data_IF_003231467882
#
_entry.id   IF_003231467882
#
_cell.length_a   1.000
_cell.length_b   1.000
_cell.length_c   1.000
_cell.angle_alpha   90.00
_cell.angle_beta   90.00
_cell.angle_gamma   90.00
#
_symmetry.space_group_name_H-M   'P 1'
#
loop_
_entity.id
_entity.type
_entity.pdbx_description
1 polymer ?
#
# COMPACT_ATOMS: atom_id res chain seq x y z
N UNK A 1 -24.48 -103.50 -9.02
CA UNK A 1 -23.39 -102.85 -8.94
C UNK A 1 -23.59 -101.43 -9.57
N UNK A 2 -24.28 -100.23 -9.22
CA UNK A 2 -24.58 -99.12 -8.80
C UNK A 2 -23.71 -98.15 -9.11
N UNK A 3 -23.14 -97.63 -10.02
CA UNK A 3 -22.55 -96.23 -9.81
C UNK A 3 -22.64 -95.03 -9.62
N UNK A 4 -22.22 -94.50 -8.93
CA UNK A 4 -22.21 -93.36 -8.13
C UNK A 4 -21.71 -91.87 -9.05
N UNK A 5 -22.24 -91.27 -9.20
CA UNK A 5 -22.59 -90.03 -10.32
C UNK A 5 -22.09 -88.92 -9.20
N UNK A 6 -20.93 -88.51 -9.40
CA UNK A 6 -20.16 -86.82 -8.21
C UNK A 6 -20.60 -85.51 -9.36
N UNK A 7 -21.52 -85.29 -8.49
CA UNK A 7 -22.09 -83.84 -9.47
C UNK A 7 -21.04 -82.73 -8.67
N UNK A 8 -20.34 -82.03 -9.46
CA UNK A 8 -19.28 -80.89 -9.52
C UNK A 8 -20.03 -79.35 -9.53
N UNK A 9 -20.20 -78.89 -8.36
CA UNK A 9 -21.19 -77.70 -8.37
C UNK A 9 -19.56 -76.70 -8.67
N UNK A 10 -19.95 -75.69 -9.54
CA UNK A 10 -18.77 -74.72 -9.68
C UNK A 10 -19.47 -73.51 -9.04
N UNK A 11 -18.15 -73.02 -7.64
CA UNK A 11 -18.58 -71.71 -7.26
C UNK A 11 -18.36 -70.39 -8.02
N UNK A 12 -18.93 -70.06 -8.47
CA UNK A 12 -18.76 -68.38 -9.38
C UNK A 12 -18.23 -67.14 -8.19
N UNK A 13 -17.20 -67.10 -8.09
CA UNK A 13 -17.04 -65.31 -7.32
C UNK A 13 -17.32 -64.34 -8.45
N UNK A 14 -17.74 -63.62 -8.34
CA UNK A 14 -17.96 -62.16 -8.47
C UNK A 14 -17.34 -61.35 -8.26
N UNK A 15 -16.37 -60.84 -9.19
CA UNK A 15 -15.55 -59.92 -7.98
C UNK A 15 -16.35 -58.68 -8.31
N UNK A 16 -16.49 -57.83 -7.10
CA UNK A 16 -16.93 -56.14 -7.81
C UNK A 16 -15.81 -55.63 -7.44
N UNK A 17 -15.60 -54.83 -8.46
CA UNK A 17 -14.59 -53.76 -8.80
C UNK A 17 -15.37 -52.70 -8.05
N UNK A 18 -15.11 -52.06 -6.86
CA UNK A 18 -15.26 -51.09 -6.52
C UNK A 18 -14.51 -50.07 -6.92
N UNK A 19 -14.84 -48.80 -7.88
CA UNK A 19 -14.21 -48.16 -8.32
C UNK A 19 -14.01 -46.73 -7.78
N UNK A 20 -12.70 -46.77 -6.75
CA UNK A 20 -12.30 -45.52 -6.38
C UNK A 20 -12.52 -44.37 -7.09
N UNK A 21 -14.01 -43.44 -6.88
CA UNK A 21 -13.52 -41.74 -7.69
C UNK A 21 -12.40 -41.30 -7.11
N UNK A 22 -11.19 -41.22 -7.90
CA UNK A 22 -10.40 -40.09 -7.37
C UNK A 22 -11.26 -38.82 -7.46
N UNK A 23 -11.29 -38.15 -5.77
CA UNK A 23 -11.37 -36.78 -5.79
C UNK A 23 -10.50 -36.02 -6.83
N UNK A 24 -11.07 -34.98 -7.48
CA UNK A 24 -9.93 -34.20 -8.12
C UNK A 24 -8.93 -33.24 -6.84
N UNK A 25 -7.72 -33.68 -7.86
CA UNK A 25 -6.44 -33.17 -6.85
C UNK A 25 -6.70 -31.55 -6.95
N UNK A 26 -6.96 -31.13 -5.66
CA UNK A 26 -7.21 -29.58 -5.91
C UNK A 26 -5.38 -29.15 -5.89
N UNK A 27 -5.79 -27.96 -7.12
CA UNK A 27 -4.64 -27.32 -7.98
C UNK A 27 -3.91 -26.80 -7.39
N UNK A 28 -2.60 -26.69 -6.57
CA UNK A 28 -1.70 -25.64 -5.92
C UNK A 28 -2.31 -24.26 -5.70
N UNK A 29 -2.30 -23.51 -5.16
CA UNK A 29 -3.02 -22.05 -5.42
C UNK A 29 -1.82 -21.34 -6.35
N UNK A 30 -2.34 -20.04 -7.51
CA UNK A 30 -1.49 -20.01 -8.45
C UNK A 30 -1.14 -18.64 -7.86
N UNK A 31 -0.28 -18.23 -7.77
CA UNK A 31 0.03 -16.63 -7.61
C UNK A 31 -0.98 -15.32 -8.34
N UNK A 32 -1.63 -14.49 -8.00
CA UNK A 32 -2.15 -13.83 -9.27
C UNK A 32 -1.33 -13.19 -9.91
N UNK A 33 -2.30 -12.23 -10.96
CA UNK A 33 -1.26 -11.88 -12.48
C UNK A 33 -1.84 -10.51 -12.56
N UNK A 34 -1.63 -9.76 -12.81
CA UNK A 34 -2.00 -8.42 -13.60
C UNK A 34 -2.73 -8.53 -14.53
N UNK A 35 -4.04 -8.00 -14.37
CA UNK A 35 -4.93 -8.24 -15.44
C UNK A 35 -4.80 -7.02 -16.95
N UNK A 36 -4.04 -5.92 -16.23
CA UNK A 36 -3.16 -4.63 -17.33
C UNK A 36 -2.35 -3.76 -16.06
N UNK A 37 -2.11 -3.26 -16.94
CA UNK A 37 -0.63 -2.30 -16.63
C UNK A 37 -0.94 -0.86 -16.95
N UNK A 38 -0.77 0.00 -16.03
CA UNK A 38 -0.45 2.02 -16.93
C UNK A 38 0.95 1.84 -17.95
N UNK A 39 0.71 2.67 -18.60
CA UNK A 39 2.44 3.06 -19.27
C UNK A 39 3.74 3.20 -18.08
N UNK A 40 4.45 3.08 -18.82
CA UNK A 40 5.29 3.13 -18.20
C UNK A 40 5.85 4.80 -17.58
N UNK A 41 6.59 4.84 -16.80
CA UNK A 41 6.85 5.63 -16.30
C UNK A 41 8.27 5.45 -15.96
N UNK A 42 9.24 6.69 -17.06
CA UNK A 42 10.75 6.40 -17.71
C UNK A 42 11.63 7.50 -16.26
N UNK A 43 12.59 6.54 -15.90
CA UNK A 43 13.83 7.45 -14.89
C UNK A 43 14.27 8.12 -15.34
N UNK A 44 14.82 8.18 -16.87
CA UNK A 44 15.37 9.32 -17.80
C UNK A 44 14.47 10.41 -18.12
N UNK A 45 13.23 10.44 -17.35
CA UNK A 45 11.95 11.99 -18.09
C UNK A 45 11.85 12.18 -16.41
N UNK A 46 12.77 11.73 -15.43
CA UNK A 46 12.25 12.15 -13.66
C UNK A 46 10.90 11.63 -13.29
N UNK A 47 10.54 10.55 -13.83
CA UNK A 47 9.19 10.08 -13.69
C UNK A 47 9.45 8.93 -12.64
N UNK A 48 8.98 8.77 -11.42
CA UNK A 48 9.08 7.35 -10.51
C UNK A 48 7.63 6.82 -10.32
N UNK A 49 6.70 6.08 -10.83
CA UNK A 49 5.44 5.23 -9.82
C UNK A 49 6.24 4.99 -8.45
N UNK A 50 5.11 5.79 -7.30
CA UNK A 50 4.96 5.34 -6.14
C UNK A 50 3.53 4.70 -5.52
N UNK A 51 2.72 5.76 -5.36
CA UNK A 51 1.70 5.36 -4.48
C UNK A 51 0.39 5.51 -5.53
N UNK A 52 -0.42 4.54 -5.69
CA UNK A 52 -1.67 4.45 -6.40
C UNK A 52 -3.43 4.68 -5.52
N UNK A 53 -4.36 5.27 -5.43
CA UNK A 53 -5.58 5.34 -4.73
C UNK A 53 -6.63 4.94 -5.54
N UNK A 54 -7.33 4.51 -5.14
CA UNK A 54 -8.70 3.87 -6.27
C UNK A 54 -9.68 4.48 -6.17
N UNK A 55 -10.31 5.36 -6.69
CA UNK A 55 -11.98 6.29 -6.49
C UNK A 55 -12.77 5.03 -7.07
N UNK A 56 -14.08 5.07 -6.43
CA UNK A 56 -15.31 4.64 -7.03
C UNK A 56 -15.85 5.95 -7.23
N UNK A 57 -16.27 5.55 -8.29
CA UNK A 57 -17.48 6.68 -9.07
C UNK A 57 -18.33 6.55 -8.21
N UNK A 58 -19.23 7.11 -7.87
CA UNK A 58 -20.67 7.19 -6.92
C UNK A 58 -21.54 7.04 -7.86
N UNK A 59 -21.86 7.42 -9.08
CA UNK A 59 -22.82 7.72 -9.89
C UNK A 59 -22.36 6.32 -11.08
N UNK A 60 -21.64 5.87 -11.49
CA UNK A 60 -21.17 5.23 -12.52
C UNK A 60 -19.90 4.46 -12.17
N UNK A 61 -19.91 3.37 -11.87
CA UNK A 61 -18.72 2.60 -11.56
C UNK A 61 -17.70 2.11 -12.64
N UNK A 62 -18.19 2.21 -13.95
CA UNK A 62 -17.42 1.78 -14.97
C UNK A 62 -16.87 3.58 -15.41
N UNK A 63 -17.18 4.58 -15.07
CA UNK A 63 -16.39 5.94 -14.64
C UNK A 63 -15.30 5.94 -13.56
N UNK A 64 -14.91 4.52 -12.61
CA UNK A 64 -14.03 4.55 -11.73
C UNK A 64 -12.54 5.03 -12.44
N UNK A 65 -11.47 6.16 -11.42
CA UNK A 65 -10.10 5.96 -11.83
C UNK A 65 -9.41 5.48 -10.86
N UNK A 66 -7.84 5.28 -11.40
CA UNK A 66 -7.02 5.30 -10.26
C UNK A 66 -6.02 6.44 -10.29
N UNK A 67 -5.55 7.08 -9.30
CA UNK A 67 -5.38 8.27 -8.76
C UNK A 67 -4.03 8.13 -8.84
N UNK A 68 -2.70 8.43 -8.86
CA UNK A 68 -1.03 8.03 -8.43
C UNK A 68 -0.09 9.05 -8.57
N UNK A 69 0.87 8.66 -7.37
CA UNK A 69 1.85 10.07 -8.03
C UNK A 69 2.93 9.44 -8.68
N UNK A 70 3.85 10.25 -8.64
CA UNK A 70 5.09 9.89 -9.93
C UNK A 70 6.46 10.56 -9.87
N UNK A 71 6.40 10.96 -7.98
CA UNK A 71 7.35 11.69 -7.38
C UNK A 71 7.91 13.09 -8.11
N UNK A 72 8.86 13.05 -8.92
CA UNK A 72 9.35 14.20 -9.28
C UNK A 72 8.40 14.76 -10.71
N UNK A 73 7.61 13.97 -11.16
CA UNK A 73 7.08 14.11 -12.41
C UNK A 73 5.89 14.65 -12.06
N UNK A 74 5.35 14.77 -10.90
CA UNK A 74 3.38 15.07 -10.27
C UNK A 74 2.77 13.77 -10.10
N UNK A 75 1.88 14.21 -10.59
CA UNK A 75 0.82 12.68 -10.54
C UNK A 75 -0.21 12.16 -11.56
N UNK A 76 -0.67 11.77 -11.98
CA UNK A 76 -1.27 10.47 -13.08
C UNK A 76 -2.80 10.54 -12.52
N UNK A 77 -3.65 10.53 -13.63
CA UNK A 77 -5.10 9.88 -13.38
C UNK A 77 -5.09 8.72 -14.61
N UNK A 78 -5.29 7.49 -14.18
CA UNK A 78 -5.92 6.53 -15.01
C UNK A 78 -7.17 6.52 -14.85
N UNK A 79 -8.09 6.06 -16.12
CA UNK A 79 -8.90 5.17 -16.23
C UNK A 79 -8.79 3.49 -15.44
N UNK A 80 -10.16 2.89 -15.55
CA UNK A 80 -9.82 1.27 -15.85
C UNK A 80 -9.23 1.02 -16.82
N UNK A 81 -8.80 1.52 -17.83
CA UNK A 81 -8.41 0.03 -18.79
C UNK A 81 -6.94 0.43 -19.02
N UNK A 82 -5.93 0.87 -17.78
CA UNK A 82 -5.38 1.44 -17.59
C UNK A 82 -4.20 2.60 -18.76
N UNK A 83 -5.75 3.62 -19.18
CA UNK A 83 -5.24 4.86 -19.90
C UNK A 83 -5.34 6.29 -19.12
N UNK A 84 -3.67 6.76 -19.61
CA UNK A 84 -3.77 8.07 -18.89
C UNK A 84 -5.10 9.03 -19.55
N UNK A 85 -5.31 9.43 -18.12
CA UNK A 85 -6.65 10.48 -18.23
C UNK A 85 -6.31 12.26 -18.06
N UNK A 86 -5.63 12.10 -17.26
CA UNK A 86 -5.00 13.67 -16.46
C UNK A 86 -3.60 13.08 -16.14
N UNK A 87 -2.77 14.08 -16.42
CA UNK A 87 -1.79 14.56 -15.83
C UNK A 87 -1.77 15.59 -14.70
N UNK A 88 -1.00 15.71 -13.92
CA UNK A 88 -1.16 16.89 -13.00
C UNK A 88 0.75 17.15 -12.66
N UNK A 89 1.23 18.41 -13.31
CA UNK A 89 2.47 18.99 -12.98
C UNK A 89 2.37 19.21 -11.13
N UNK A 90 3.96 18.92 -10.81
CA UNK A 90 4.38 19.16 -9.76
C UNK A 90 4.34 20.64 -9.52
N UNK A 91 4.45 21.10 -8.08
CA UNK A 91 4.19 22.81 -7.67
C UNK A 91 5.55 23.38 -7.94
N UNK A 92 5.66 24.74 -8.44
CA UNK A 92 6.69 24.94 -9.28
C UNK A 92 7.44 25.64 -7.88
N UNK A 93 9.22 25.35 -7.64
CA UNK A 93 10.09 25.75 -6.35
C UNK A 93 9.54 27.48 -6.18
N UNK A 94 9.35 27.72 -4.97
CA UNK A 94 9.23 29.28 -4.38
C UNK A 94 10.69 30.08 -4.82
N UNK A 95 11.61 29.29 -5.25
CA UNK A 95 12.43 30.33 -5.65
C UNK A 95 13.57 29.50 -6.61
N UNK A 96 14.52 30.02 -7.30
CA UNK A 96 15.44 28.94 -8.14
C UNK A 96 16.37 28.13 -7.24
N UNK A 97 16.48 28.33 -6.21
CA UNK A 97 17.54 27.75 -5.24
C UNK A 97 16.73 26.69 -4.15
N UNK A 98 15.21 26.70 -4.13
CA UNK A 98 14.30 26.11 -3.52
C UNK A 98 14.27 24.66 -4.29
N UNK A 99 13.75 23.13 -3.45
CA UNK A 99 13.15 22.35 -4.01
C UNK A 99 11.42 22.60 -4.75
N UNK A 100 11.59 21.82 -5.85
CA UNK A 100 9.89 22.11 -6.67
C UNK A 100 9.36 21.05 -5.97
N UNK A 101 7.80 21.05 -5.95
CA UNK A 101 7.40 19.91 -5.61
C UNK A 101 7.36 18.74 -6.16
N UNK A 102 7.40 17.62 -4.90
CA UNK A 102 7.33 16.20 -5.41
C UNK A 102 6.51 15.63 -4.41
N UNK A 103 5.35 14.95 -5.33
CA UNK A 103 4.03 13.72 -4.60
C UNK A 103 4.26 12.71 -4.49
N UNK A 104 4.98 12.07 -3.12
CA UNK A 104 5.01 10.81 -2.53
C UNK A 104 3.70 9.66 -2.52
N UNK A 105 3.15 10.23 -1.47
CA UNK A 105 1.76 9.41 -1.15
C UNK A 105 0.68 10.09 -2.06
N UNK A 106 -0.41 9.21 -2.16
CA UNK A 106 -1.68 9.84 -2.40
C UNK A 106 -3.05 8.88 -1.69
N UNK A 107 -4.18 9.44 -1.25
CA UNK A 107 -5.46 8.88 -0.49
C UNK A 107 -6.64 9.48 -0.61
N UNK A 108 -7.65 8.75 -0.61
CA UNK A 108 -8.81 9.47 -0.77
C UNK A 108 -9.27 10.06 -0.05
N UNK A 109 -10.30 11.17 0.10
CA UNK A 109 -11.33 11.67 1.44
C UNK A 109 -12.59 11.92 0.46
N UNK A 110 -13.68 10.61 0.80
CA UNK A 110 -15.23 10.51 0.32
C UNK A 110 -15.31 11.89 1.31
N UNK A 111 -16.94 12.33 0.38
CA UNK A 111 -18.08 13.09 1.24
C UNK A 111 -17.40 14.12 2.19
N UNK A 112 -16.37 14.61 1.69
CA UNK A 112 -15.62 16.23 2.22
C UNK A 112 -16.42 17.55 2.07
N UNK A 113 -16.66 18.15 3.08
CA UNK A 113 -18.06 19.25 2.78
C UNK A 113 -17.27 20.12 2.00
N UNK A 114 -17.10 20.87 1.10
CA UNK A 114 -16.48 21.71 0.80
C UNK A 114 -17.74 23.31 -0.43
N UNK A 115 -17.84 23.72 -0.05
CA UNK A 115 -18.52 25.06 -0.80
C UNK A 115 -20.45 24.83 -0.06
N UNK A 116 -20.38 23.66 0.84
CA UNK A 116 -21.92 23.28 1.07
C UNK A 116 -22.37 21.98 0.78
N UNK A 117 -21.67 21.34 -0.47
CA UNK A 117 -21.75 19.83 -1.05
C UNK A 117 -20.69 19.00 -0.93
N UNK A 118 -21.28 18.16 -0.89
CA UNK A 118 -20.38 16.87 -0.73
C UNK A 118 -18.92 16.88 -1.64
N UNK A 119 -17.98 16.68 -1.84
CA UNK A 119 -16.57 16.32 -2.68
C UNK A 119 -15.91 15.22 -2.33
N UNK A 120 -15.93 14.63 -3.46
CA UNK A 120 -14.35 13.34 -2.75
C UNK A 120 -13.15 13.96 -2.95
N UNK A 121 -12.01 14.08 -2.38
CA UNK A 121 -10.77 14.54 -2.52
C UNK A 121 -9.95 13.20 -2.58
N UNK A 122 -9.18 13.92 -3.74
CA UNK A 122 -7.59 13.28 -3.88
C UNK A 122 -6.46 14.11 -3.19
N UNK A 123 -5.85 13.29 -1.82
CA UNK A 123 -5.28 14.36 -0.95
C UNK A 123 -3.91 13.68 -0.96
N UNK A 124 -2.77 14.33 -1.76
CA UNK A 124 -1.19 13.90 -1.64
C UNK A 124 -0.37 14.81 -0.82
N UNK A 125 0.77 13.82 -0.58
CA UNK A 125 1.94 14.36 0.49
C UNK A 125 2.69 15.60 -0.65
N UNK A 126 2.70 16.65 -0.43
CA UNK A 126 3.78 17.40 -1.19
C UNK A 126 5.15 17.07 -0.41
N UNK A 127 6.26 16.55 -0.31
CA UNK A 127 7.76 16.34 0.01
C UNK A 127 8.01 17.99 -0.23
N UNK A 128 8.09 18.23 -1.44
CA UNK A 128 9.17 19.40 -1.77
C UNK A 128 8.20 20.93 -1.46
N UNK A 129 7.26 20.45 -0.52
CA UNK A 129 6.60 21.95 -0.29
C UNK A 129 6.50 21.49 1.57
N UNK A 130 6.50 20.23 2.07
CA UNK A 130 6.35 19.86 3.46
C UNK A 130 4.42 20.38 3.29
N UNK A 131 3.85 20.06 2.69
CA UNK A 131 2.12 20.23 2.81
C UNK A 131 1.71 19.50 2.11
N UNK A 132 0.37 19.60 2.01
CA UNK A 132 -0.66 18.34 1.30
C UNK A 132 -1.20 19.24 0.13
N UNK A 133 -0.89 18.47 -1.08
CA UNK A 133 -1.70 18.87 -2.57
C UNK A 133 -3.35 18.65 -2.33
N UNK A 134 -4.18 18.87 -2.51
CA UNK A 134 -5.72 18.31 -2.19
C UNK A 134 -6.31 19.20 -3.58
N UNK A 135 -6.71 17.80 -4.16
CA UNK A 135 -7.89 17.83 -5.61
C UNK A 135 -9.03 17.60 -5.07
N UNK A 136 -9.99 18.17 -6.02
CA UNK A 136 -11.28 17.83 -5.77
C UNK A 136 -11.90 17.33 -7.23
N UNK A 137 -12.71 15.89 -6.78
CA UNK A 137 -12.70 15.12 -8.44
C UNK A 137 -14.07 15.44 -8.59
N UNK A 138 -14.85 15.33 -9.75
CA UNK A 138 -15.86 16.39 -10.43
C UNK A 138 -16.03 14.58 -10.84
N UNK A 139 -17.50 14.74 -10.38
CA UNK A 139 -17.70 13.19 -10.49
C UNK A 139 -18.19 12.74 -12.25
N UNK A 140 -19.15 14.03 -12.35
CA UNK A 140 -19.18 13.80 -13.95
C UNK A 140 -18.29 13.57 -15.33
N UNK A 141 -16.89 14.17 -14.86
CA UNK A 141 -15.85 14.17 -16.25
C UNK A 141 -14.87 13.50 -15.13
N UNK A 142 -14.34 12.87 -14.20
CA UNK A 142 -13.33 12.46 -13.40
C UNK A 142 -12.07 13.53 -13.45
N UNK A 143 -12.60 14.91 -13.88
CA UNK A 143 -11.03 16.00 -13.87
C UNK A 143 -10.94 16.02 -11.95
N UNK A 144 -9.78 16.31 -11.38
CA UNK A 144 -9.17 16.62 -10.53
C UNK A 144 -8.73 18.11 -10.44
N UNK A 145 -9.44 18.88 -9.76
CA UNK A 145 -8.81 20.27 -9.44
C UNK A 145 -8.69 21.04 -8.03
N UNK A 146 -7.25 21.42 -8.14
CA UNK A 146 -6.48 21.80 -7.23
C UNK A 146 -7.13 22.71 -5.94
N UNK A 147 -7.73 22.39 -5.12
CA UNK A 147 -8.62 23.06 -3.80
C UNK A 147 -7.57 23.52 -2.93
N UNK A 148 -6.65 23.46 -3.03
CA UNK A 148 -5.32 23.10 -1.58
C UNK A 148 -5.48 24.75 -1.32
N UNK A 149 -5.04 25.12 -0.38
CA UNK A 149 -5.12 26.49 0.24
C UNK A 149 -4.08 26.72 0.06
N UNK A 150 -3.28 27.84 -0.30
CA UNK A 150 -2.05 28.41 -0.86
C UNK A 150 -1.19 29.03 0.02
N UNK A 151 -2.16 29.46 1.69
CA UNK A 151 -1.30 29.92 2.88
C UNK A 151 -1.35 28.60 3.92
N UNK A 152 -1.46 26.61 3.07
CA UNK A 152 -0.89 26.09 4.36
C UNK A 152 0.56 26.52 4.89
N UNK A 153 0.57 25.60 6.19
CA UNK A 153 1.80 26.23 7.20
C UNK A 153 2.66 24.45 7.03
N UNK A 154 3.71 24.70 6.84
CA UNK A 154 4.54 23.17 6.72
C UNK A 154 4.33 22.58 7.76
N UNK A 155 4.09 20.83 7.44
CA UNK A 155 3.52 20.36 8.37
C UNK A 155 4.42 20.38 9.62
N UNK A 156 6.28 19.78 9.51
CA UNK A 156 6.90 19.44 9.83
C UNK A 156 8.22 20.49 10.21
N UNK A 157 8.49 21.64 8.86
CA UNK A 157 9.75 22.30 9.05
C UNK A 157 9.13 23.85 9.29
N UNK A 158 10.08 24.17 10.36
CA UNK A 158 10.19 25.79 10.38
C UNK A 158 10.18 26.78 9.64
N UNK A 159 10.77 26.89 8.59
CA UNK A 159 11.21 27.43 7.46
C UNK A 159 11.37 26.80 5.95
N UNK A 160 11.64 27.59 4.72
CA UNK A 160 12.51 27.21 3.71
C UNK A 160 13.48 26.19 3.25
N UNK A 161 14.43 26.72 4.91
CA UNK A 161 15.67 26.23 4.64
C UNK A 161 15.45 24.67 4.98
N UNK A 162 14.79 24.37 5.93
CA UNK A 162 14.16 23.21 6.63
C UNK A 162 13.53 22.14 5.88
N UNK A 163 12.44 22.96 4.91
CA UNK A 163 11.86 22.61 3.60
C UNK A 163 13.09 21.78 2.56
N UNK A 164 13.82 22.57 2.27
CA UNK A 164 14.95 22.07 1.19
C UNK A 164 15.98 20.87 2.04
N UNK A 165 16.40 20.69 3.07
CA UNK A 165 16.87 19.86 3.82
C UNK A 165 16.32 18.08 3.46
N UNK A 166 14.75 18.32 2.98
CA UNK A 166 14.04 17.24 2.87
C UNK A 166 13.63 15.97 3.44
N UNK A 167 13.78 16.63 5.05
CA UNK A 167 13.04 15.57 6.22
C UNK A 167 11.39 16.56 6.34
N UNK A 168 10.46 16.05 5.54
CA UNK A 168 9.17 16.68 4.96
C UNK A 168 8.42 15.89 5.07
N UNK A 169 7.09 16.23 4.58
CA UNK A 169 5.50 15.50 4.75
C UNK A 169 6.26 13.97 3.76
N UNK A 170 5.79 12.95 3.80
CA UNK A 170 5.93 11.86 3.46
C UNK A 170 5.31 10.42 3.35
N UNK A 171 5.10 9.81 3.83
CA UNK A 171 3.83 8.81 3.57
C UNK A 171 2.36 9.98 4.29
N UNK A 172 1.28 8.85 3.50
CA UNK A 172 -0.24 9.54 3.46
C UNK A 172 -1.09 8.30 3.48
N UNK A 173 -1.88 8.57 4.95
CA UNK A 173 -3.62 8.29 4.76
C UNK A 173 -4.55 8.92 5.15
N UNK A 174 -5.55 8.91 4.46
CA UNK A 174 -6.79 10.14 5.14
C UNK A 174 -8.05 8.96 5.75
N UNK A 175 -8.64 10.16 6.40
CA UNK A 175 -9.91 9.55 6.16
C UNK A 175 -10.87 10.10 6.78
N UNK A 176 -12.21 10.10 7.13
CA UNK A 176 -13.13 10.69 8.11
C UNK A 176 -14.04 9.84 8.84
N UNK A 177 -14.59 10.61 9.78
CA UNK A 177 -15.60 9.93 10.83
C UNK A 177 -16.16 10.99 10.97
N UNK A 178 -17.34 11.14 12.22
CA UNK A 178 -18.94 11.93 12.53
C UNK A 178 -18.03 13.14 13.24
N UNK A 179 -16.33 13.33 13.56
CA UNK A 179 -15.91 14.26 14.06
C UNK A 179 -15.17 15.34 12.95
N UNK A 180 -14.58 14.71 11.75
CA UNK A 180 -14.50 15.52 10.57
C UNK A 180 -13.84 14.74 10.15
N UNK A 181 -12.63 15.25 9.07
CA UNK A 181 -11.68 14.56 8.21
C UNK A 181 -10.18 14.57 8.67
N UNK A 182 -9.75 13.50 8.49
CA UNK A 182 -8.44 13.77 9.49
C UNK A 182 -7.12 13.00 8.10
N UNK A 183 -5.90 13.46 7.75
CA UNK A 183 -4.88 12.76 7.43
C UNK A 183 -3.62 12.65 8.52
N UNK A 184 -3.02 11.53 8.35
CA UNK A 184 -2.17 10.90 8.96
C UNK A 184 -1.06 11.07 7.82
N UNK A 185 -0.08 11.77 8.19
CA UNK A 185 1.18 12.21 7.14
C UNK A 185 2.76 11.69 7.96
N UNK A 186 3.60 11.04 7.54
CA UNK A 186 4.65 10.50 8.09
C UNK A 186 6.06 11.43 8.00
N UNK A 187 6.93 11.80 8.08
CA UNK A 187 8.02 12.53 8.00
C UNK A 187 9.41 12.19 7.70
N UNK A 188 9.73 12.13 6.66
CA UNK A 188 10.91 11.52 5.95
C UNK A 188 12.03 11.36 6.17
N UNK A 189 13.36 10.39 6.65
CA UNK A 189 14.09 10.05 7.09
C UNK A 189 14.10 10.36 8.78
N UNK A 190 12.96 9.96 9.26
CA UNK A 190 12.43 10.63 10.66
C UNK A 190 11.15 9.29 11.02
N UNK A 191 11.21 9.94 12.44
CA UNK A 191 10.01 8.55 13.23
C UNK A 191 8.81 9.09 13.72
N UNK A 192 8.76 10.20 12.97
CA UNK A 192 7.39 10.96 13.23
C UNK A 192 6.19 11.10 12.38
N UNK A 193 5.12 11.24 12.83
CA UNK A 193 3.80 10.98 12.36
C UNK A 193 3.19 11.92 12.83
N UNK A 194 2.42 13.18 11.92
CA UNK A 194 1.51 14.05 12.35
C UNK A 194 -0.11 13.80 11.62
N UNK A 195 -0.82 13.92 12.80
CA UNK A 195 -2.57 13.77 12.93
C UNK A 195 -2.94 15.08 12.23
N UNK A 196 -3.30 15.51 10.77
CA UNK A 196 -3.57 16.50 10.32
C UNK A 196 -5.25 16.42 10.50
N UNK A 197 -6.08 17.47 10.81
CA UNK A 197 -7.76 17.69 10.56
C UNK A 197 -7.70 18.62 9.30
N UNK A 198 -8.30 18.44 8.54
CA UNK A 198 -8.57 19.24 7.56
C UNK A 198 -9.67 19.58 7.37
N UNK A 199 -9.77 20.53 6.97
CA UNK A 199 -11.07 21.81 6.84
C UNK A 199 -11.11 23.01 5.76
N UNK A 200 -12.27 23.04 5.63
CA UNK A 200 -12.83 23.99 4.70
C UNK A 200 -12.24 25.44 4.80
N UNK A 201 -11.50 26.51 4.14
CA UNK A 201 -11.25 28.13 4.51
C UNK A 201 -12.32 29.01 3.85
N UNK A 202 -12.22 30.08 4.50
CA UNK A 202 -13.17 30.91 4.22
C UNK A 202 -13.24 31.00 2.48
N UNK A 203 -12.32 30.63 2.23
CA UNK A 203 -11.96 31.34 0.34
C UNK A 203 -12.42 29.75 -0.18
N UNK A 204 -13.33 28.78 0.30
CA UNK A 204 -13.79 27.73 -0.27
C UNK A 204 -12.53 26.76 -0.51
N UNK A 205 -11.40 26.69 -0.10
CA UNK A 205 -9.83 25.97 0.09
C UNK A 205 -10.20 24.99 0.77
N UNK A 206 -9.58 23.81 0.50
CA UNK A 206 -9.29 22.76 1.54
C UNK A 206 -7.44 23.29 2.28
N UNK A 207 -7.59 23.56 3.86
CA UNK A 207 -6.25 23.57 4.60
C UNK A 207 -6.55 22.28 5.46
N UNK A 208 -5.31 22.79 6.56
CA UNK A 208 -5.12 22.09 7.69
C UNK A 208 -5.30 22.45 9.09
N UNK A 209 -5.04 21.69 10.50
CA UNK A 209 -4.68 21.99 11.25
C UNK A 209 -3.58 20.91 11.92
N UNK A 210 -2.75 20.70 11.98
CA UNK A 210 -1.81 19.85 13.01
C UNK A 210 -2.74 19.21 14.79
N UNK A 211 -2.88 18.47 14.58
CA UNK A 211 -3.99 17.91 15.69
C UNK A 211 -2.73 17.31 17.13
N UNK A 212 -1.62 16.54 16.45
CA UNK A 212 -1.04 15.74 17.23
C UNK A 212 0.11 15.66 16.49
N UNK A 213 1.42 15.11 16.79
CA UNK A 213 2.26 14.49 16.17
C UNK A 213 2.71 13.01 17.10
N UNK A 214 2.78 12.29 16.40
CA UNK A 214 3.72 10.49 17.37
C UNK A 214 4.85 10.58 16.97
N UNK A 215 5.71 10.33 18.08
CA UNK A 215 6.97 9.73 17.38
C UNK A 215 7.71 8.48 17.69
N UNK A 216 7.61 7.34 16.87
CA UNK A 216 7.74 6.09 16.92
C UNK A 216 9.20 5.61 17.54
N UNK A 217 9.22 4.74 18.42
CA UNK A 217 11.05 4.45 18.76
C UNK A 217 11.77 4.50 17.59
N UNK A 218 12.88 4.98 18.04
CA UNK A 218 14.29 4.84 16.99
C UNK A 218 15.12 4.04 17.68
N UNK A 219 15.18 3.65 18.72
CA UNK A 219 15.94 2.35 19.20
C UNK A 219 14.83 1.42 19.98
N UNK A 220 15.05 0.06 19.88
CA UNK A 220 14.57 -1.18 20.39
C UNK A 220 15.60 -2.10 21.59
N UNK A 221 15.17 -2.50 23.22
CA UNK A 221 15.70 -3.36 23.82
C UNK A 221 15.51 -4.72 23.07
N UNK A 222 16.50 -5.46 22.67
CA UNK A 222 16.32 -6.50 22.22
C UNK A 222 16.20 -7.93 23.17
N UNK A 223 15.67 -8.82 23.20
CA UNK A 223 15.00 -10.08 24.28
C UNK A 223 16.77 -10.25 25.25
N UNK A 224 17.97 -10.13 24.46
CA UNK A 224 19.01 -10.39 25.07
C UNK A 224 19.59 -9.24 26.00
N UNK A 225 18.99 -8.03 25.93
CA UNK A 225 19.11 -6.70 26.48
C UNK A 225 19.97 -5.75 25.78
N UNK A 226 20.63 -6.33 24.61
CA UNK A 226 21.37 -5.20 23.86
C UNK A 226 20.27 -3.77 23.20
N UNK A 227 20.75 -2.81 23.11
CA UNK A 227 20.26 -1.96 22.08
C UNK A 227 20.19 -1.90 20.83
N UNK A 228 19.29 -2.41 19.92
CA UNK A 228 19.41 -2.08 18.42
C UNK A 228 18.73 -0.64 17.77
N UNK A 229 19.18 -0.61 16.97
CA UNK A 229 18.75 0.78 16.07
C UNK A 229 18.39 0.39 14.66
N UNK A 230 17.69 -0.05 13.65
CA UNK A 230 18.00 -0.04 12.24
C UNK A 230 19.34 0.45 11.94
N UNK A 231 19.62 0.14 10.87
CA UNK A 231 20.99 0.72 9.90
C UNK A 231 20.31 1.45 8.96
N UNK A 232 21.02 2.83 8.93
CA UNK A 232 20.23 4.07 7.99
C UNK A 232 21.55 5.23 7.76
N UNK A 233 21.48 6.20 6.91
CA UNK A 233 22.45 7.22 7.32
C UNK A 233 22.50 7.57 8.21
N UNK A 234 23.84 7.81 8.53
CA UNK A 234 23.65 8.55 9.87
C UNK A 234 23.22 10.12 9.90
N UNK A 235 21.98 10.24 10.65
CA UNK A 235 20.77 11.29 11.11
C UNK A 235 19.81 11.08 10.84
N UNK A 236 19.76 9.96 9.50
CA UNK A 236 18.74 9.38 9.58
C UNK A 236 17.68 8.38 9.98
N UNK A 237 16.73 7.89 10.26
CA UNK A 237 15.63 6.65 11.27
C UNK A 237 14.96 6.12 10.15
N UNK A 238 14.63 5.40 10.60
CA UNK A 238 13.40 3.65 9.80
C UNK A 238 12.36 5.07 9.68
N UNK A 239 11.90 5.80 8.52
CA UNK A 239 10.38 6.20 8.60
C UNK A 239 9.64 5.40 8.44
N UNK A 240 8.01 5.73 8.15
CA UNK A 240 7.08 5.28 8.04
C UNK A 240 6.81 6.04 6.57
N UNK A 241 6.37 4.48 6.11
CA UNK A 241 5.48 5.54 4.44
C UNK A 241 4.35 5.20 4.21
N UNK A 242 4.01 2.99 4.16
CA UNK A 242 2.23 3.04 4.36
C UNK A 242 1.92 2.84 5.48
N UNK A 243 0.92 3.44 5.05
CA UNK A 243 -0.36 3.81 6.35
C UNK A 243 -1.95 3.78 5.64
N UNK A 244 -2.83 3.17 6.74
CA UNK A 244 -4.00 3.07 6.67
C UNK A 244 -4.85 3.04 7.89
N UNK A 245 -5.78 3.29 7.77
CA UNK A 245 -6.89 3.74 8.87
C UNK A 245 -7.85 2.50 8.92
N UNK A 246 -8.07 1.79 9.61
CA UNK A 246 -9.70 1.22 10.25
C UNK A 246 -10.52 1.85 10.88
N UNK A 247 -11.41 2.78 9.57
CA UNK A 247 -12.12 3.23 10.65
C UNK A 247 -13.58 2.80 10.71
N UNK A 248 -13.78 1.68 11.40
CA UNK A 248 -14.23 0.57 11.59
C UNK A 248 -14.31 0.51 13.20
N UNK A 249 -13.07 0.31 13.30
CA UNK A 249 -12.08 0.34 14.87
C UNK A 249 -11.92 1.24 15.48
N UNK A 250 -11.38 2.22 14.42
CA UNK A 250 -10.32 3.63 14.61
C UNK A 250 -9.17 3.09 15.15
N UNK A 251 -8.60 2.63 14.35
CA UNK A 251 -7.43 2.04 14.15
C UNK A 251 -6.53 2.79 13.11
N UNK A 252 -5.17 2.96 12.99
CA UNK A 252 -3.96 3.48 12.27
C UNK A 252 -3.16 2.15 12.32
N UNK A 253 -2.91 1.50 11.15
CA UNK A 253 -1.54 1.14 10.63
C UNK A 253 -0.64 1.75 10.24
N UNK A 254 0.70 1.26 10.85
CA UNK A 254 2.04 2.13 9.80
C UNK A 254 3.07 1.20 9.54
N UNK A 255 3.37 1.16 8.86
CA UNK A 255 4.49 0.61 8.39
C UNK A 255 5.86 1.41 8.61
N UNK A 256 6.38 0.77 9.95
CA UNK A 256 7.93 1.77 9.99
C UNK A 256 9.25 0.61 8.92
N UNK A 257 9.75 1.28 8.14
CA UNK A 257 10.16 0.62 6.69
C UNK A 257 11.32 -0.81 7.30
N UNK A 258 11.98 -0.50 8.02
CA UNK A 258 12.54 -1.62 8.82
C UNK A 258 12.46 -2.00 10.02
N UNK A 259 11.64 -1.44 10.01
CA UNK A 259 11.05 -2.01 11.66
C UNK A 259 9.91 -3.23 11.66
N UNK A 260 8.67 -2.65 11.09
CA UNK A 260 7.69 -3.43 11.03
C UNK A 260 6.18 -3.01 11.36
N UNK A 261 5.31 -3.50 11.40
CA UNK A 261 3.69 -2.69 11.14
C UNK A 261 3.52 -2.40 12.82
N UNK A 262 3.41 -1.27 12.88
CA UNK A 262 2.50 -0.68 14.18
C UNK A 262 1.34 -0.61 13.89
N UNK A 263 0.57 -0.99 15.20
CA UNK A 263 -1.31 -1.00 15.29
C UNK A 263 -1.36 0.24 16.48
N UNK A 264 -1.84 1.67 16.20
CA UNK A 264 -2.09 2.43 17.16
C UNK A 264 -3.45 3.26 17.35
N UNK A 265 -4.74 3.42 18.25
CA UNK A 265 -5.52 4.48 17.70
C UNK A 265 -5.26 5.48 16.97
N UNK A 266 -6.15 5.83 16.07
CA UNK A 266 -6.42 6.75 15.01
C UNK A 266 -6.14 8.02 15.13
N UNK A 267 -6.78 7.81 16.65
CA UNK A 267 -6.08 9.60 17.08
C UNK A 267 -4.86 10.09 17.52
N UNK A 268 -3.98 9.42 17.62
CA UNK A 268 -2.29 9.01 17.94
C UNK A 268 -2.65 8.71 19.33
N UNK A 269 -3.62 8.62 20.39
CA UNK A 269 -3.64 8.75 21.39
C UNK A 269 -3.00 8.05 22.82
N UNK A 270 -2.61 6.30 21.96
CA UNK A 270 -2.57 5.35 22.38
C UNK A 270 -0.68 5.23 22.50
N UNK A 271 -0.40 3.74 23.54
CA UNK A 271 0.66 3.50 23.07
C UNK A 271 0.89 2.86 21.83
N UNK A 272 1.37 2.80 20.95
CA UNK A 272 1.99 1.70 19.61
C UNK A 272 2.02 0.17 20.21
N UNK A 273 1.67 -0.20 19.13
CA UNK A 273 1.66 -2.16 19.24
C UNK A 273 2.58 -2.23 18.29
N UNK A 274 3.84 -3.34 17.80
CA UNK A 274 4.06 -4.07 17.05
C UNK A 274 2.64 -4.91 16.40
N UNK A 275 2.59 -4.84 15.62
CA UNK A 275 1.80 -6.62 15.37
C UNK A 275 2.89 -7.52 14.73
N UNK A 276 3.63 -7.30 13.73
CA UNK A 276 4.57 -7.98 12.95
C UNK A 276 5.96 -6.97 13.24
N UNK A 277 6.98 -7.96 12.55
CA UNK A 277 8.46 -7.48 12.53
C UNK A 277 8.69 -7.90 11.48
N UNK A 278 9.98 -7.27 10.93
CA UNK A 278 10.83 -7.45 9.80
C UNK A 278 11.93 -8.64 10.09
N UNK A 279 11.90 -8.98 9.22
CA UNK A 279 12.83 -10.33 9.59
C UNK A 279 14.64 -9.83 9.75
N UNK A 280 14.78 -8.64 9.33
CA UNK A 280 15.88 -7.90 9.48
C UNK A 280 15.69 -7.24 10.93
N UNK A 281 15.00 -7.24 11.66
CA UNK A 281 14.72 -6.73 12.95
C UNK A 281 15.43 -7.23 13.67
N UNK A 282 16.30 -6.64 14.27
CA UNK A 282 17.88 -6.58 15.34
C UNK A 282 18.68 -7.28 15.03
N UNK A 283 19.12 -7.21 13.46
CA UNK A 283 19.95 -7.61 12.67
C UNK A 283 21.14 -6.32 12.91
N UNK A 284 22.19 -6.15 13.27
CA UNK A 284 23.29 -5.55 13.51
C UNK A 284 23.85 -4.91 12.01
N UNK A 285 23.67 -3.66 12.02
CA UNK A 285 23.88 -3.21 10.71
C UNK A 285 25.04 -2.04 10.51
N UNK A 286 25.56 -2.36 9.80
CA UNK A 286 27.07 -0.91 9.16
C UNK A 286 26.86 -0.11 7.76
N UNK A 287 26.33 0.95 8.15
CA UNK A 287 26.42 2.17 7.05
C UNK A 287 27.56 2.11 6.39
N UNK A 288 27.69 2.10 4.83
CA UNK A 288 29.44 2.61 4.25
C UNK A 288 28.45 3.68 3.32
N UNK A 289 29.32 4.79 3.97
CA UNK A 289 28.94 5.92 3.26
C UNK A 289 29.80 5.98 1.72
N UNK A 290 30.18 5.42 1.41
CA UNK A 290 30.77 5.46 0.11
C UNK A 290 29.79 4.65 -0.87
N UNK A 291 29.38 3.83 -0.33
CA UNK A 291 27.99 3.38 -1.38
C UNK A 291 26.50 3.47 -1.31
N UNK A 292 26.58 4.15 0.04
CA UNK A 292 25.09 4.46 0.48
C UNK A 292 24.04 3.12 0.97
N UNK A 293 25.19 2.08 1.28
CA UNK A 293 24.08 0.89 1.46
C UNK A 293 24.94 0.34 3.01
N UNK A 294 23.47 -0.36 3.84
CA UNK A 294 23.83 -1.05 5.30
C UNK A 294 24.19 -2.62 4.63
N UNK A 295 25.60 -2.77 4.96
CA UNK A 295 26.01 -4.28 5.18
C UNK A 295 25.27 -4.52 6.52
N UNK A 296 24.84 -6.15 6.75
CA UNK A 296 24.38 -6.74 7.99
C UNK A 296 25.37 -7.85 8.28
N UNK A 297 25.32 -8.02 9.24
CA UNK A 297 26.17 -9.19 10.38
C UNK A 297 25.31 -10.25 10.49
N UNK A 298 25.42 -11.45 11.74
CA UNK A 298 25.11 -12.68 11.65
C UNK A 298 23.50 -12.11 12.28
N UNK A 299 22.69 -13.17 11.84
CA UNK A 299 20.87 -12.90 12.46
C UNK A 299 20.98 -13.49 13.52
N UNK A 300 20.32 -12.87 14.97
CA UNK A 300 20.58 -12.87 16.22
C UNK A 300 19.14 -13.83 16.38
N UNK A 301 18.34 -14.09 15.46
CA UNK A 301 17.03 -14.66 15.14
C UNK A 301 15.85 -13.39 16.37
N UNK A 302 16.06 -12.27 15.99
CA UNK A 302 14.67 -11.35 16.72
C UNK A 302 13.81 -10.83 16.21
N UNK A 303 13.78 -10.67 14.72
CA UNK A 303 12.99 -10.33 14.14
C UNK A 303 12.02 -11.59 13.53
N UNK A 304 11.05 -10.98 12.89
CA UNK A 304 9.70 -11.64 12.46
C UNK A 304 10.43 -13.23 11.33
N UNK A 305 9.32 -13.75 11.15
CA UNK A 305 9.53 -14.44 10.08
C UNK A 305 8.79 -13.95 8.27
N UNK A 306 8.01 -13.20 8.07
CA UNK A 306 7.05 -13.00 6.98
C UNK A 306 7.80 -11.60 5.95
N UNK A 307 7.93 -10.60 6.91
CA UNK A 307 8.09 -9.42 6.63
C UNK A 307 9.41 -9.13 6.14
N UNK A 308 10.10 -8.54 4.48
CA UNK A 308 11.37 -7.96 4.37
C UNK A 308 11.65 -6.64 4.43
N UNK A 309 12.16 -6.11 4.48
CA UNK A 309 13.00 -4.70 4.52
C UNK A 309 12.81 -4.38 3.14
N UNK A 310 11.95 -3.42 2.64
CA UNK A 310 11.34 -2.32 3.62
C UNK A 310 9.77 -2.69 3.28
N UNK A 311 9.38 -2.00 4.52
CA UNK A 311 7.97 -2.53 4.27
C UNK A 311 6.70 -0.91 4.09
N UNK A 312 6.86 -0.91 2.84
CA UNK A 312 5.89 -0.06 2.04
C UNK A 312 4.22 -0.27 2.28
N UNK A 313 3.70 0.02 0.83
CA UNK A 313 2.39 0.40 0.62
C UNK A 313 1.24 -0.47 1.64
N UNK A 314 0.41 0.15 2.59
CA UNK A 314 -0.82 -0.68 3.42
C UNK A 314 -1.95 -0.32 3.17
N UNK A 315 -2.60 -1.50 2.98
CA UNK A 315 -4.47 -1.35 2.29
C UNK A 315 -4.92 -1.99 3.04
N UNK A 316 -6.09 -2.18 3.27
CA UNK A 316 -6.97 -2.89 3.71
C UNK A 316 -8.24 -3.23 2.48
N UNK A 317 -8.37 -4.58 2.66
CA UNK A 317 -9.83 -5.03 1.70
C UNK A 317 -10.77 -5.19 2.98
N UNK A 318 -12.19 -4.66 3.08
CA UNK A 318 -12.75 -4.81 3.91
C UNK A 318 -13.58 -6.08 3.53
N UNK A 319 -14.33 -6.20 5.13
CA UNK A 319 -15.25 -7.50 4.30
C UNK A 319 -16.79 -7.36 5.30
N UNK A 320 -17.76 -7.83 4.89
CA UNK A 320 -19.57 -7.87 6.02
C UNK A 320 -18.56 -8.51 7.32
N UNK A 321 -19.77 -7.48 8.32
CA UNK A 321 -19.58 -7.77 9.18
C UNK A 321 -18.66 -7.53 10.10
N UNK A 322 -17.42 -6.31 9.64
CA UNK A 322 -16.08 -6.02 10.16
C UNK A 322 -14.99 -6.97 10.09
N UNK A 323 -14.88 -7.43 8.86
CA UNK A 323 -13.60 -8.53 8.60
C UNK A 323 -13.13 -8.08 7.60
N UNK A 324 -11.74 -8.63 7.36
CA UNK A 324 -11.06 -7.34 6.45
C UNK A 324 -9.54 -8.37 6.64
N UNK A 325 -8.79 -8.06 5.72
CA UNK A 325 -7.37 -7.85 5.68
C UNK A 325 -6.82 -6.78 5.15
N UNK A 326 -5.42 -7.03 6.24
CA UNK A 326 -4.30 -5.68 5.79
C UNK A 326 -3.82 -6.55 5.02
N UNK A 327 -3.31 -5.74 3.98
CA UNK A 327 -2.44 -6.18 3.07
C UNK A 327 -0.79 -5.77 3.68
N UNK A 328 0.03 -5.92 3.08
CA UNK A 328 1.27 -5.37 3.38
C UNK A 328 2.45 -5.41 2.25
N UNK A 329 2.97 -4.46 1.64
CA UNK A 329 4.24 -4.50 0.89
C UNK A 329 5.32 -4.98 2.02
N UNK A 330 5.69 -6.28 1.21
CA UNK A 330 7.20 -6.49 1.56
C UNK A 330 8.09 -6.64 0.32
N UNK A 331 8.44 -5.50 0.36
CA UNK A 331 9.53 -5.03 -1.16
C UNK A 331 10.97 -5.97 -0.84
N UNK A 332 11.41 -5.99 0.12
CA UNK A 332 12.57 -6.78 -0.25
C UNK A 332 12.54 -8.19 -0.41
N UNK A 333 11.05 -9.02 -0.71
CA UNK A 333 10.70 -10.08 -1.28
C UNK A 333 9.75 -10.41 -2.47
N UNK A 334 9.67 -8.98 -2.85
CA UNK A 334 8.23 -8.88 -3.49
C UNK A 334 7.33 -9.80 -3.58
N UNK A 335 6.75 -9.57 -2.42
CA UNK A 335 5.58 -9.94 -1.60
C UNK A 335 4.40 -9.51 -0.98
N UNK A 336 3.59 -9.73 -0.41
CA UNK A 336 2.33 -8.65 -0.20
C UNK A 336 1.75 -9.92 0.54
N UNK A 337 2.19 -9.06 2.06
CA UNK A 337 1.67 -9.91 3.92
C UNK A 337 0.46 -9.80 4.16
N UNK A 338 -0.55 -10.76 4.13
CA UNK A 338 -2.15 -10.52 4.57
C UNK A 338 -2.05 -10.81 6.03
N UNK A 339 -2.67 -9.89 6.92
CA UNK A 339 -2.97 -10.30 7.78
C UNK A 339 -4.90 -9.94 8.25
N UNK A 340 -5.43 -10.87 8.93
CA UNK A 340 -6.96 -10.27 9.49
C UNK A 340 -6.79 -8.91 10.33
N UNK A 341 -7.79 -7.89 10.05
CA UNK A 341 -8.15 -6.61 10.77
C UNK A 341 -8.61 -7.25 12.21
N UNK A 342 -8.88 -8.21 12.24
CA UNK A 342 -9.54 -8.61 13.51
C UNK A 342 -8.81 -9.28 14.62
N UNK A 343 -9.22 -9.60 16.01
CA UNK A 343 -8.39 -9.86 16.77
C UNK A 343 -7.00 -9.27 16.88
N UNK A 344 -6.52 -10.50 16.64
CA UNK A 344 -4.52 -9.60 17.21
C UNK A 344 -3.66 -9.35 15.77
N UNK A 345 -4.41 -9.38 14.88
CA UNK A 345 -3.95 -9.14 13.47
C UNK A 345 -3.32 -10.63 13.24
N UNK A 346 -3.64 -11.48 13.32
CA UNK A 346 -3.06 -12.76 13.04
C UNK A 346 -2.94 -12.88 11.94
N UNK A 347 -1.19 -13.50 10.59
CA UNK A 347 -0.57 -13.60 9.68
C UNK A 347 -1.87 -14.37 9.02
N UNK A 348 -2.46 -14.77 7.59
CA UNK A 348 -3.04 -16.07 7.02
C UNK A 348 -2.17 -16.31 5.61
N UNK A 349 -1.04 -15.59 5.27
CA UNK A 349 -0.39 -15.67 4.28
C UNK A 349 0.24 -14.52 3.67
N UNK A 350 0.84 -15.03 2.42
CA UNK A 350 1.48 -13.89 1.50
C UNK A 350 1.24 -14.49 0.07
N UNK A 351 1.38 -13.28 -1.01
CA UNK A 351 1.27 -13.49 -2.19
C UNK A 351 2.01 -13.01 -3.09
N UNK A 352 2.49 -12.88 -4.07
CA UNK A 352 3.53 -12.14 -5.30
C UNK A 352 2.59 -12.20 -6.27
N UNK A 353 2.77 -10.94 -7.41
CA UNK A 353 1.89 -11.00 -8.22
C UNK A 353 3.09 -11.32 -9.39
N UNK A 354 2.66 -12.57 -9.70
CA UNK A 354 3.32 -13.04 -11.12
C UNK A 354 3.14 -12.80 -12.28
N UNK A 355 4.00 -13.06 -13.40
CA UNK A 355 3.57 -12.54 -14.75
C UNK A 355 2.75 -13.54 -15.39
N UNK A 356 2.13 -12.00 -16.35
CA UNK A 356 1.15 -12.93 -16.60
C UNK A 356 1.61 -13.26 -18.24
N UNK A 357 0.13 -13.02 -19.45
CA UNK A 357 0.57 -13.30 -20.64
C UNK A 357 0.68 -11.93 -21.59
N UNK A 358 0.62 -10.95 -20.50
CA UNK A 358 0.79 -9.70 -21.26
C UNK A 358 1.05 -8.67 -20.44
N UNK A 359 1.26 -9.01 -19.15
CA UNK A 359 1.79 -8.24 -18.29
C UNK A 359 3.03 -8.70 -17.43
N UNK A 360 3.98 -7.82 -17.28
CA UNK A 360 5.01 -8.49 -15.96
C UNK A 360 4.42 -8.82 -14.93
N UNK A 361 5.28 -9.39 -14.06
CA UNK A 361 4.93 -9.36 -12.55
C UNK A 361 5.46 -7.85 -11.77
N UNK A 362 4.86 -7.77 -10.20
CA UNK A 362 5.82 -6.79 -10.16
C UNK A 362 6.67 -7.10 -8.98
N UNK A 363 7.84 -6.26 -9.27
CA UNK A 363 8.96 -6.25 -8.21
C UNK A 363 9.55 -4.52 -7.38
N UNK A 364 9.76 -4.98 -6.13
CA UNK A 364 10.08 -3.92 -5.65
C UNK A 364 8.90 -2.41 -5.51
N UNK A 365 7.68 -3.10 -4.67
CA UNK A 365 6.02 -2.65 -4.49
C UNK A 365 6.66 -1.40 -3.64
N UNK A 366 6.27 0.02 -4.22
CA UNK A 366 6.20 1.10 -2.98
C UNK A 366 4.64 1.22 -2.74
N UNK A 367 4.12 2.01 -3.34
CA UNK A 367 2.66 1.98 -2.85
C UNK A 367 1.55 0.89 -3.25
N UNK A 368 0.47 0.45 -2.70
CA UNK A 368 -0.53 0.01 -2.68
C UNK A 368 -1.98 0.10 -2.31
N UNK A 369 -3.21 -0.25 -3.15
CA UNK A 369 -4.46 -0.05 -2.71
C UNK A 369 -5.44 -0.82 -3.16
N UNK A 370 -6.54 -0.92 -2.25
CA UNK A 370 -7.51 -1.90 -3.01
C UNK A 370 -8.81 -1.17 -2.47
N UNK A 371 -9.61 -1.70 -2.98
CA UNK A 371 -11.18 -1.71 -2.88
C UNK A 371 -12.06 -3.05 -3.19
N UNK A 372 -13.37 -3.19 -2.14
CA UNK A 372 -13.87 -4.30 -2.01
C UNK A 372 -15.18 -3.87 -2.41
N UNK A 373 -15.51 -2.65 -3.52
CA UNK A 373 -16.99 -2.84 -4.57
C UNK A 373 -16.23 -2.99 -5.70
N UNK A 374 -17.88 -3.19 -6.41
CA UNK A 374 -17.29 -3.39 -7.82
C UNK A 374 -16.91 -1.92 -8.39
N UNK A 375 -15.62 -2.06 -9.49
CA UNK A 375 -15.44 -1.31 -9.96
C UNK A 375 -15.30 -1.97 -11.79
N UNK A 376 -15.88 -1.14 -12.75
CA UNK A 376 -15.77 -1.60 -14.21
C UNK A 376 -15.99 -3.21 -13.73
N UNK A 377 -15.01 -3.55 -14.66
CA UNK A 377 -14.93 -4.93 -15.09
C UNK A 377 -14.47 -5.93 -13.51
N UNK A 378 -14.45 -5.38 -12.76
CA UNK A 378 -13.64 -5.83 -11.03
C UNK A 378 -14.56 -6.12 -9.97
N UNK A 379 -15.59 -7.10 -10.51
CA UNK A 379 -16.65 -7.43 -9.67
C UNK A 379 -16.29 -7.52 -8.18
N UNK A 380 -15.43 -8.38 -7.93
CA UNK A 380 -15.13 -8.32 -6.31
C UNK A 380 -14.39 -7.40 -5.77
N UNK A 381 -14.03 -6.27 -6.24
CA UNK A 381 -12.82 -5.04 -5.90
C UNK A 381 -11.50 -5.47 -6.82
N UNK A 382 -10.74 -4.38 -6.93
CA UNK A 382 -9.68 -3.98 -8.11
C UNK A 382 -8.09 -4.17 -6.43
N UNK A 383 -7.31 -4.18 -7.12
CA UNK A 383 -6.26 -4.12 -6.46
C UNK A 383 -5.07 -3.80 -7.26
N UNK A 384 -4.22 -2.50 -6.82
CA UNK A 384 -3.67 -1.61 -7.91
C UNK A 384 -2.43 -1.38 -7.07
N UNK A 385 -1.34 -1.97 -7.41
CA UNK A 385 0.47 -1.95 -7.03
C UNK A 385 1.47 -1.29 -7.65
N UNK A 386 2.33 -0.41 -6.71
CA UNK A 386 3.22 0.25 -7.95
C UNK A 386 4.28 -1.18 -8.30
N UNK A 387 4.60 -1.30 -9.27
CA UNK A 387 6.06 -2.13 -9.98
C UNK A 387 7.18 -1.46 -10.04
N UNK A 388 8.53 -2.31 -9.33
CA UNK A 388 9.13 -0.96 -9.09
C UNK A 388 10.26 -0.98 -10.26
N UNK A 389 10.19 -2.45 -11.17
CA UNK A 389 11.05 -3.07 -11.76
C UNK A 389 10.32 -3.22 -13.22
N UNK A 390 9.78 -2.33 -13.69
CA UNK A 390 8.53 -2.96 -15.08
C UNK A 390 9.24 -2.71 -16.31
N UNK A 391 9.20 -3.85 -17.08
CA UNK A 391 9.90 -4.24 -18.42
C UNK A 391 9.09 -4.45 -19.17
N UNK A 392 8.93 -3.28 -19.90
CA UNK A 392 7.86 -2.89 -21.05
C UNK A 392 8.17 -3.63 -22.11
N UNK A 393 7.66 -3.69 -23.05
CA UNK A 393 7.90 -4.74 -24.60
C UNK A 393 8.47 -3.93 -24.87
N UNK A 394 9.82 -3.92 -25.86
CA UNK A 394 10.77 -3.85 -26.70
C UNK A 394 11.28 -2.54 -26.04
N UNK A 395 11.43 -2.22 -24.96
CA UNK A 395 12.59 -0.91 -24.08
C UNK A 395 14.00 -1.84 -23.52
N UNK A 396 14.81 -1.55 -22.65
CA UNK A 396 16.06 -2.24 -22.18
C UNK A 396 15.96 -0.97 -20.84
N UNK A 397 15.11 0.54 -21.04
CA UNK A 397 14.81 1.40 -20.34
C UNK A 397 14.54 1.01 -18.74
N UNK A 398 15.17 1.43 -17.39
CA UNK A 398 14.73 1.59 -16.27
C UNK A 398 13.15 2.42 -16.45
N UNK A 399 12.11 1.77 -15.92
CA UNK A 399 10.98 2.24 -15.72
C UNK A 399 9.98 1.13 -14.72
N UNK A 400 9.09 2.69 -14.19
CA UNK A 400 8.27 2.11 -13.22
C UNK A 400 6.70 1.66 -13.91
N UNK A 401 5.30 1.46 -13.28
CA UNK A 401 3.93 1.47 -13.52
C UNK A 401 3.33 1.53 -12.54
N UNK A 402 2.10 0.98 -12.90
CA UNK A 402 0.95 0.63 -12.06
C UNK A 402 0.03 -0.75 -12.44
N UNK A 403 -0.24 -1.62 -11.59
CA UNK A 403 -0.44 -2.87 -12.23
C UNK A 403 -1.73 -3.33 -11.59
N UNK A 404 -2.78 -3.62 -12.33
CA UNK A 404 -4.47 -3.56 -11.85
C UNK A 404 -4.41 -4.88 -11.48
N UNK A 405 -4.67 -5.05 -10.48
CA UNK A 405 -4.86 -7.08 -10.18
C UNK A 405 -6.72 -7.45 -9.62
N UNK A 406 -7.31 -7.92 -10.42
CA UNK A 406 -8.78 -8.34 -10.06
C UNK A 406 -8.55 -9.35 -8.24
N UNK A 407 -9.47 -8.63 -7.42
CA UNK A 407 -8.90 -9.09 -6.39
C UNK A 407 -9.45 -10.52 -6.14
N UNK A 408 -10.97 -10.79 -7.38
CA UNK A 408 -10.74 -12.60 -7.23
C UNK A 408 -9.23 -13.55 -7.24
N UNK A 409 -8.38 -12.88 -8.09
CA UNK A 409 -7.03 -13.53 -8.42
C UNK A 409 -6.75 -14.07 -7.12
N UNK A 410 -6.27 -12.33 -6.82
CA UNK A 410 -5.88 -12.52 -5.27
C UNK A 410 -6.52 -13.77 -4.08
N UNK A 411 -8.09 -13.32 -4.13
CA UNK A 411 -8.70 -14.26 -3.41
C UNK A 411 -8.59 -15.93 -3.30
N UNK A 412 -8.33 -16.32 -4.48
CA UNK A 412 -7.57 -17.55 -5.12
C UNK A 412 -6.69 -17.82 -5.00
N UNK A 413 -5.54 -16.99 -4.71
CA UNK A 413 -4.50 -17.38 -4.05
C UNK A 413 -3.57 -17.76 -2.91
N UNK A 414 -4.48 -17.59 -1.99
CA UNK A 414 -4.24 -18.42 -0.94
C UNK A 414 -5.43 -18.47 0.16
N UNK A 415 -5.55 -18.40 1.22
CA UNK A 415 -6.68 -18.70 2.14
C UNK A 415 -7.63 -17.12 2.52
N UNK A 416 -7.81 -16.23 1.56
CA UNK A 416 -8.30 -15.29 1.33
C UNK A 416 -9.54 -15.53 0.41
N UNK A 417 -10.66 -14.76 0.66
CA UNK A 417 -12.16 -14.54 -0.05
C UNK A 417 -12.34 -13.53 -0.19
N UNK A 418 -13.53 -13.13 -0.92
CA UNK A 418 -13.79 -12.22 -1.71
C UNK A 418 -14.95 -11.71 -0.45
#
# INVERSE_FOLDING_TARGET
MIPRLLALTALATTVALTGASAAPASSAPRPPTATLETPPLFEKDNADADDPAIWGNPEDEDDSLVVTTAKEAGMNVYDLDGELTQHIDPRPAPSPDDNPGRYNNVDLLDDFALDGDKTDLAVASDRGMDTLGVFAIDPDSGELTDVSDPDMKPIFSEDQGDINEAHTAYGLTTWSDKTGAYALVSRNAETDVALLRLTETDAGTVGYETVRVLQLPREFTMPDGASWAPCDDPGEYAQVEGMTVDTTRGVAYLGQEQVGIWRVPADLTGEPELIDTAVEYGLPGEYDPETEECSYGDNPGHGGEVLRTDIEGLTIYHRDRGKGYLLASSQGDDSFAVYSISGGNDYLGSFSIADGSKTDGTQHSDGADVVNTEVGDFEAGLLVVQDGDNTPEGSDESSTNFKFVDWEDVAASGPFSC
#
